data_IF_037522684522
#
_entry.id   IF_037522684522
#
_cell.length_a   1.000
_cell.length_b   1.000
_cell.length_c   1.000
_cell.angle_alpha   90.00
_cell.angle_beta   90.00
_cell.angle_gamma   90.00
#
_symmetry.space_group_name_H-M   'P 1'
#
loop_
_entity.id
_entity.type
_entity.pdbx_description
1 polymer ?
#
# COMPACT_ATOMS: atom_id res chain seq x y z
N UNK A 1 12.23 -1.97 5.37
CA UNK A 1 11.18 -2.07 5.58
C UNK A 1 10.79 -2.93 4.57
N UNK A 2 9.75 -3.94 4.64
CA UNK A 2 8.99 -5.02 2.79
C UNK A 2 8.11 -3.46 2.04
N UNK A 3 8.72 -3.79 0.87
CA UNK A 3 7.92 -2.83 0.28
C UNK A 3 5.90 -3.23 0.14
N UNK A 4 5.75 -2.34 0.20
CA UNK A 4 3.96 -2.06 0.40
C UNK A 4 3.53 -2.82 -1.19
N UNK A 5 3.58 -3.83 -1.36
CA UNK A 5 3.22 -5.10 -2.50
C UNK A 5 1.12 -4.46 -2.67
N UNK A 6 0.37 -3.77 -2.03
CA UNK A 6 -0.82 -3.68 -1.91
C UNK A 6 -1.26 -2.21 -1.89
N UNK A 7 -2.15 -2.24 -2.48
CA UNK A 7 -2.82 -0.78 -2.03
C UNK A 7 -4.04 -1.07 -1.81
N UNK A 8 -4.53 -0.65 -0.40
CA UNK A 8 -6.25 -1.47 -0.13
C UNK A 8 -7.15 0.67 0.07
N UNK A 9 -8.17 -0.02 0.17
CA UNK A 9 -9.04 1.30 1.05
C UNK A 9 -10.68 0.46 1.28
N UNK A 10 -11.14 1.48 2.13
CA UNK A 10 -12.41 0.64 2.55
C UNK A 10 -13.04 2.09 3.01
N UNK A 11 -14.59 2.19 2.73
CA UNK A 11 -15.50 2.96 2.44
C UNK A 11 -16.73 2.38 3.51
N UNK A 12 -16.78 3.33 4.71
CA UNK A 12 -17.94 3.10 5.65
C UNK A 12 -19.19 4.00 5.85
N UNK A 13 -20.29 4.02 6.11
CA UNK A 13 -21.75 4.81 6.26
C UNK A 13 -21.46 5.16 7.64
N UNK A 14 -21.69 6.88 8.11
CA UNK A 14 -22.17 6.76 9.42
C UNK A 14 -23.42 7.34 9.48
N UNK A 15 -24.30 6.82 10.31
CA UNK A 15 -25.62 7.37 10.96
C UNK A 15 -25.80 7.63 12.43
N UNK A 16 -25.91 8.94 11.96
CA UNK A 16 -25.87 9.48 13.33
C UNK A 16 -27.58 9.91 13.38
N UNK A 17 -27.65 9.85 14.98
CA UNK A 17 -29.38 10.48 15.12
C UNK A 17 -28.68 10.56 16.63
N UNK A 18 -30.03 11.02 17.33
CA UNK A 18 -30.00 12.10 18.54
C UNK A 18 -29.07 11.32 19.58
N UNK A 19 -29.24 9.90 19.53
CA UNK A 19 -28.68 9.11 20.65
C UNK A 19 -27.74 7.93 19.95
N UNK A 20 -27.40 8.54 19.12
CA UNK A 20 -26.74 6.87 18.81
C UNK A 20 -25.77 7.21 17.35
N UNK A 21 -24.32 7.22 17.01
CA UNK A 21 -23.48 7.44 16.39
C UNK A 21 -23.18 5.45 15.97
N UNK A 22 -23.64 5.22 14.76
CA UNK A 22 -23.61 3.68 13.90
C UNK A 22 -22.79 3.59 12.52
N UNK A 23 -21.88 3.23 12.35
CA UNK A 23 -20.79 3.59 11.36
C UNK A 23 -20.52 1.27 10.94
N UNK A 24 -20.81 1.35 9.52
CA UNK A 24 -20.77 0.24 9.20
C UNK A 24 -19.61 0.35 7.69
N UNK A 25 -18.99 -0.97 7.50
CA UNK A 25 -18.35 -1.07 6.42
C UNK A 25 -19.41 -1.14 5.30
N UNK A 26 -19.32 -0.28 3.63
CA UNK A 26 -20.12 -0.64 2.79
C UNK A 26 -19.43 -1.28 1.60
N UNK A 27 -18.21 -0.89 1.63
CA UNK A 27 -17.17 -1.49 0.15
C UNK A 27 -15.82 -1.16 0.89
N UNK A 28 -15.04 -2.26 0.14
CA UNK A 28 -13.59 -2.84 0.24
C UNK A 28 -13.11 -2.33 -0.78
N UNK A 29 -12.03 -2.26 -1.49
CA UNK A 29 -11.08 -2.76 -2.68
C UNK A 29 -9.58 -3.06 -2.58
N UNK A 30 -8.83 -3.91 -2.64
CA UNK A 30 -7.57 -3.82 -2.54
C UNK A 30 -7.46 -4.26 -4.31
N UNK A 31 -6.09 -3.75 -4.56
CA UNK A 31 -5.37 -3.59 -5.40
C UNK A 31 -3.72 -4.21 -5.60
N UNK A 32 -3.78 -4.71 -6.70
CA UNK A 32 -1.98 -5.06 -6.71
C UNK A 32 -0.85 -3.84 -6.94
N UNK A 33 -0.02 -3.28 -5.93
CA UNK A 33 0.87 -2.71 -6.51
C UNK A 33 1.45 -2.63 -8.36
N UNK A 34 1.82 -1.56 -9.10
CA UNK A 34 2.18 -1.79 -10.50
C UNK A 34 3.43 -2.21 -10.66
N UNK A 35 3.27 -2.84 -11.75
CA UNK A 35 4.84 -3.67 -12.18
C UNK A 35 5.60 -2.70 -12.40
N UNK A 36 5.50 -2.42 -12.64
CA UNK A 36 6.41 -0.78 -12.58
C UNK A 36 6.75 -0.21 -11.43
N UNK A 37 8.06 -0.11 -11.06
CA UNK A 37 8.23 0.05 -10.06
C UNK A 37 7.80 1.85 -9.55
N UNK A 38 7.01 2.08 -8.33
CA UNK A 38 6.68 3.47 -7.81
C UNK A 38 7.47 3.75 -6.36
N UNK A 39 7.33 4.99 -6.11
CA UNK A 39 7.53 5.25 -4.73
C UNK A 39 6.65 4.75 -3.91
N UNK A 40 6.63 4.78 -2.56
CA UNK A 40 5.80 4.52 -1.38
C UNK A 40 4.89 5.76 -2.00
N UNK A 41 5.08 7.22 -1.51
CA UNK A 41 3.80 7.84 -1.83
C UNK A 41 3.60 7.94 -2.99
N UNK A 42 3.68 8.20 -3.76
CA UNK A 42 3.06 7.44 -5.52
C UNK A 42 1.90 6.30 -5.39
N UNK A 43 2.21 5.37 -4.25
CA UNK A 43 1.44 4.62 -4.56
C UNK A 43 0.42 4.83 -3.44
N UNK A 44 1.17 5.47 -2.18
CA UNK A 44 -0.51 6.09 -1.42
C UNK A 44 -1.06 7.09 -1.78
N UNK A 45 -0.86 7.99 -3.07
CA UNK A 45 -1.51 8.70 -4.30
C UNK A 45 -2.62 8.29 -5.05
N UNK A 46 -1.75 6.99 -5.19
CA UNK A 46 -2.70 5.80 -6.18
C UNK A 46 -3.84 5.38 -5.25
N UNK A 47 -3.45 4.96 -3.89
CA UNK A 47 -5.11 4.28 -3.27
C UNK A 47 -5.49 5.56 -2.88
N UNK A 48 -5.05 6.56 -2.81
CA UNK A 48 -6.17 7.89 -2.48
C UNK A 48 -7.00 8.05 -3.76
N UNK A 49 -6.90 8.21 -5.29
CA UNK A 49 -7.26 8.32 -6.54
C UNK A 49 -8.47 6.87 -6.61
N UNK A 50 -8.21 5.66 -6.18
CA UNK A 50 -8.67 4.22 -6.28
C UNK A 50 -9.71 5.05 -5.50
N UNK A 51 -9.94 5.68 -4.17
CA UNK A 51 -10.56 6.24 -3.16
C UNK A 51 -11.89 6.83 -3.51
N UNK A 52 -11.38 8.08 -4.02
CA UNK A 52 -12.35 8.63 -4.74
C UNK A 52 -13.10 8.37 -5.79
N UNK A 53 -12.75 7.31 -6.45
CA UNK A 53 -13.51 6.51 -7.71
C UNK A 53 -14.60 5.75 -6.76
N UNK A 54 -13.89 4.74 -5.87
CA UNK A 54 -14.73 4.09 -5.00
C UNK A 54 -16.08 4.84 -4.82
N UNK A 55 -15.48 6.28 -3.70
CA UNK A 55 -16.39 7.13 -3.13
C UNK A 55 -17.16 7.41 -4.59
N UNK A 56 -17.36 7.85 -5.17
CA UNK A 56 -18.22 8.04 -6.70
C UNK A 56 -19.16 7.04 -6.66
N UNK A 57 -18.57 5.64 -7.07
CA UNK A 57 -19.16 4.60 -7.51
C UNK A 57 -20.60 4.72 -6.52
N UNK A 58 -19.63 4.48 -5.11
CA UNK A 58 -20.89 4.41 -3.89
C UNK A 58 -21.67 4.98 -3.57
N UNK A 59 -21.36 6.05 -4.13
CA UNK A 59 -22.66 7.42 -3.69
C UNK A 59 -23.63 7.25 -4.55
N UNK A 60 -23.25 7.39 -5.81
CA UNK A 60 -24.15 6.58 -7.34
C UNK A 60 -25.25 5.61 -6.76
N UNK A 61 -24.30 4.58 -6.42
CA UNK A 61 -24.91 2.96 -6.27
C UNK A 61 -25.97 2.93 -4.88
N UNK A 62 -25.80 3.53 -4.22
CA UNK A 62 -26.35 3.88 -3.01
C UNK A 62 -27.50 5.26 -2.84
N UNK A 63 -27.40 5.83 -4.12
CA UNK A 63 -28.46 7.07 -4.65
C UNK A 63 -28.45 8.27 -3.41
N UNK A 64 -27.43 8.54 -2.85
CA UNK A 64 -27.09 8.99 -2.11
C UNK A 64 -27.27 10.55 -2.46
N UNK A 65 -28.20 11.24 -1.38
CA UNK A 65 -27.68 13.01 -1.44
C UNK A 65 -26.66 13.41 -2.10
N UNK A 66 -26.75 14.62 -3.29
CA UNK A 66 -25.94 15.19 -3.60
C UNK A 66 -24.72 15.51 -2.64
N UNK A 67 -25.62 16.58 -1.74
CA UNK A 67 -24.67 17.08 -0.68
C UNK A 67 -24.67 15.81 0.81
N UNK A 68 -24.82 15.01 0.74
CA UNK A 68 -24.63 13.89 1.53
C UNK A 68 -22.99 14.09 1.71
N UNK A 69 -22.78 14.63 3.30
CA UNK A 69 -21.23 14.78 3.68
C UNK A 69 -20.21 13.53 3.77
N UNK A 70 -19.40 13.92 3.66
CA UNK A 70 -18.13 12.87 3.70
C UNK A 70 -16.89 13.13 3.95
N UNK A 71 -15.95 12.20 4.58
CA UNK A 71 -14.54 12.48 5.12
C UNK A 71 -13.68 11.73 4.23
N UNK A 72 -12.89 12.33 3.98
CA UNK A 72 -11.54 10.92 3.79
C UNK A 72 -10.27 11.40 3.96
N UNK A 73 -9.74 10.08 4.45
CA UNK A 73 -8.57 9.62 5.33
C UNK A 73 -7.48 9.20 4.83
N UNK A 74 -6.23 9.53 4.95
CA UNK A 74 -4.94 8.53 4.37
C UNK A 74 -4.16 8.94 5.61
N UNK A 75 -3.36 7.54 5.66
CA UNK A 75 -2.10 7.51 6.72
C UNK A 75 -0.97 7.74 6.05
N UNK A 76 -1.10 8.87 4.86
CA UNK A 76 0.31 9.18 4.14
C UNK A 76 0.39 10.97 4.95
N UNK A 77 1.12 11.39 5.35
CA UNK A 77 1.19 12.48 5.15
C UNK A 77 1.80 13.52 4.09
N UNK A 78 2.33 13.06 3.01
CA UNK A 78 2.98 13.33 2.21
C UNK A 78 1.85 13.57 1.10
N UNK A 79 1.20 12.10 1.00
CA UNK A 79 -0.17 12.13 -0.05
C UNK A 79 -0.85 13.07 0.20
N UNK A 80 -1.51 13.34 1.72
CA UNK A 80 -2.47 14.21 2.28
C UNK A 80 -1.72 15.89 1.94
N UNK A 81 -0.55 16.22 2.23
CA UNK A 81 -0.32 17.54 1.53
C UNK A 81 -0.21 17.85 0.23
N UNK A 82 0.08 16.73 -0.80
CA UNK A 82 0.06 16.58 -2.41
C UNK A 82 -1.71 17.27 -2.66
N UNK A 83 -2.51 16.54 -1.93
CA UNK A 83 -3.94 16.45 -2.15
C UNK A 83 -4.54 18.03 -2.03
N UNK A 84 -3.94 18.87 -0.82
CA UNK A 84 -4.75 19.67 -0.16
C UNK A 84 -3.74 21.22 -0.59
N UNK A 85 -2.91 20.42 -1.67
CA UNK A 85 -1.64 21.83 -2.49
C UNK A 85 -2.19 21.72 -3.89
N UNK A 86 -1.74 23.08 -4.35
CA UNK A 86 -1.96 23.06 -5.76
C UNK A 86 -1.75 22.02 -6.39
N UNK A 87 -2.46 21.58 -7.42
CA UNK A 87 -1.93 20.44 -8.04
C UNK A 87 -0.16 21.09 -9.04
N UNK A 88 -0.23 22.22 -9.42
CA UNK A 88 0.69 23.01 -10.59
C UNK A 88 1.92 22.86 -9.54
N UNK A 89 1.84 23.28 -8.71
CA UNK A 89 3.25 22.75 -7.94
C UNK A 89 4.48 21.41 -7.87
N UNK A 90 3.28 20.76 -8.61
CA UNK A 90 3.53 19.10 -8.77
C UNK A 90 4.28 18.84 -10.11
N UNK A 91 4.83 17.60 -10.14
CA UNK A 91 5.35 17.26 -11.33
C UNK A 91 4.11 16.58 -12.23
N UNK A 92 4.13 16.06 -13.48
CA UNK A 92 2.90 15.82 -13.96
C UNK A 92 2.39 14.44 -13.77
N UNK A 93 3.37 13.24 -13.00
CA UNK A 93 2.53 12.50 -12.56
C UNK A 93 1.99 12.76 -10.92
N UNK A 94 2.20 13.82 -10.24
CA UNK A 94 1.42 13.80 -8.70
C UNK A 94 0.34 15.15 -9.36
N UNK A 95 0.68 15.76 -9.93
CA UNK A 95 -0.25 16.57 -10.50
C UNK A 95 -1.50 16.17 -11.17
N UNK A 96 -0.97 15.02 -12.18
CA UNK A 96 -2.30 14.89 -13.23
C UNK A 96 -3.38 13.94 -11.93
N UNK A 97 -2.76 13.32 -11.29
CA UNK A 97 -3.50 12.47 -10.48
C UNK A 97 -4.68 13.23 -8.99
N UNK A 98 -3.81 14.49 -8.45
CA UNK A 98 -3.89 15.20 -7.87
C UNK A 98 -5.15 16.10 -8.50
N UNK A 99 -5.10 16.45 -9.86
CA UNK A 99 -6.59 17.24 -10.06
C UNK A 99 -7.34 15.95 -10.21
N UNK A 100 -7.53 15.44 -10.54
CA UNK A 100 -8.20 13.76 -10.63
C UNK A 100 -8.96 13.75 -9.46
N UNK A 101 -7.88 13.77 -7.71
CA UNK A 101 -8.58 13.58 -7.14
C UNK A 101 -9.34 15.01 -6.18
N UNK A 102 -8.87 16.00 -6.81
CA UNK A 102 -9.69 17.19 -6.06
C UNK A 102 -11.04 17.81 -7.33
N UNK A 103 -11.04 16.94 -8.68
CA UNK A 103 -12.20 16.99 -9.18
C UNK A 103 -13.32 16.13 -8.52
N UNK A 104 -13.04 15.31 -8.04
CA UNK A 104 -14.48 14.64 -7.02
C UNK A 104 -14.44 14.41 -6.17
N UNK A 105 -13.17 15.14 -4.95
CA UNK A 105 -13.12 15.09 -3.67
C UNK A 105 -12.78 16.78 -3.53
N UNK A 106 -13.74 17.44 -2.41
CA UNK A 106 -12.68 18.53 -2.02
C UNK A 106 -11.74 18.06 -0.82
N UNK A 107 -10.41 18.86 -1.46
CA UNK A 107 -9.51 18.83 -0.47
C UNK A 107 -9.25 19.22 0.75
N UNK A 108 -10.22 20.18 1.16
CA UNK A 108 -10.29 20.33 2.84
C UNK A 108 -11.21 19.01 4.11
N UNK A 109 -11.47 17.59 2.63
CA UNK A 109 -12.14 16.55 3.77
C UNK A 109 -11.29 15.89 3.67
N UNK A 110 -9.74 15.80 3.31
CA UNK A 110 -8.86 15.02 3.39
C UNK A 110 -8.12 15.51 4.65
N UNK A 111 -7.89 14.57 5.45
CA UNK A 111 -7.38 14.19 6.39
C UNK A 111 -6.26 12.94 6.87
N UNK A 112 -5.20 13.42 8.06
CA UNK A 112 -4.55 12.54 8.32
C UNK A 112 -4.76 11.18 9.03
N UNK A 113 -5.18 9.97 8.79
CA UNK A 113 -5.35 9.16 9.83
C UNK A 113 -4.25 8.03 10.57
N UNK A 114 -3.41 8.11 11.41
CA UNK A 114 -2.44 6.92 11.70
C UNK A 114 -2.71 5.40 11.60
N UNK A 115 -2.08 5.19 10.84
CA UNK A 115 -1.96 3.30 10.17
C UNK A 115 -2.38 2.44 10.98
N UNK A 116 -2.55 2.55 12.69
CA UNK A 116 -2.93 1.75 13.33
C UNK A 116 -4.60 1.77 13.68
N UNK A 117 -4.85 3.35 13.01
CA UNK A 117 -6.33 3.56 12.92
C UNK A 117 -6.83 3.51 11.68
N UNK A 118 -6.03 2.85 10.53
CA UNK A 118 -6.61 2.61 8.99
C UNK A 118 -7.01 1.23 8.86
N UNK A 119 -8.42 0.92 9.07
CA UNK A 119 -8.65 -0.03 8.14
C UNK A 119 -8.38 -0.76 7.26
N UNK A 120 -8.04 0.17 6.41
CA UNK A 120 -7.31 -0.28 5.18
C UNK A 120 -5.68 -0.99 5.09
N UNK A 121 -5.01 -0.51 6.34
CA UNK A 121 -3.64 -1.39 6.45
C UNK A 121 -4.00 -2.70 6.96
N UNK A 122 -4.77 -2.76 7.52
CA UNK A 122 -5.49 -4.44 8.10
C UNK A 122 -5.46 -5.40 6.51
N UNK A 123 -5.93 -4.96 5.13
CA UNK A 123 -5.68 -5.39 3.85
C UNK A 123 -4.15 -5.29 3.07
N UNK A 124 -3.90 -4.75 3.24
CA UNK A 124 -2.17 -4.89 3.31
C UNK A 124 -1.55 -5.43 3.52
N UNK A 125 -1.75 -5.44 4.62
CA UNK A 125 -0.88 -6.84 5.65
C UNK A 125 -1.29 -8.15 5.39
N UNK A 126 -2.64 -8.46 4.40
CA UNK A 126 -2.72 -9.68 4.56
C UNK A 126 -3.47 -10.69 5.28
N UNK A 127 -4.32 -9.97 6.29
CA UNK A 127 -4.55 -10.72 7.36
C UNK A 127 -6.10 -12.04 6.77
N UNK A 128 -5.90 -13.17 7.72
CA UNK A 128 -7.23 -14.14 7.39
C UNK A 128 -8.67 -13.41 7.44
N UNK A 129 -9.18 -13.67 6.20
CA UNK A 129 -10.87 -13.72 6.75
C UNK A 129 -11.14 -13.55 8.04
N UNK A 130 -11.11 -14.80 8.42
CA UNK A 130 -11.54 -14.52 9.93
C UNK A 130 -11.16 -14.13 10.80
N UNK A 131 -9.99 -13.18 11.48
CA UNK A 131 -9.61 -11.99 12.11
C UNK A 131 -10.41 -10.83 11.29
N UNK A 132 -10.33 -10.57 10.31
CA UNK A 132 -11.25 -9.15 9.80
C UNK A 132 -12.57 -9.36 10.44
N UNK A 133 -13.37 -10.44 10.35
CA UNK A 133 -14.87 -10.84 10.92
C UNK A 133 -14.75 -10.42 12.64
N UNK A 134 -13.83 -10.56 13.07
CA UNK A 134 -13.58 -9.59 14.84
C UNK A 134 -13.04 -8.78 14.96
N UNK A 135 -12.58 -7.79 14.17
CA UNK A 135 -11.85 -6.69 13.80
C UNK A 135 -12.96 -5.30 13.91
N UNK A 136 -13.67 -4.89 14.99
CA UNK A 136 -14.00 -3.79 15.51
C UNK A 136 -13.80 -2.95 14.49
N UNK A 137 -12.32 -2.11 14.21
CA UNK A 137 -11.82 -1.50 13.08
C UNK A 137 -11.78 -1.68 12.12
N UNK A 138 -12.17 -2.87 11.52
CA UNK A 138 -12.65 -3.09 9.87
C UNK A 138 -14.08 -2.90 9.70
N UNK A 139 -14.59 -4.05 10.74
CA UNK A 139 -16.30 -3.54 10.71
C UNK A 139 -16.88 -2.02 10.94
N UNK A 140 -16.56 -1.16 12.20
CA UNK A 140 -17.09 -0.14 12.28
C UNK A 140 -16.41 0.78 12.04
N UNK A 141 -14.89 0.73 11.41
CA UNK A 141 -14.03 2.05 10.91
C UNK A 141 -13.40 2.66 12.19
N UNK A 142 -12.36 3.92 11.78
CA UNK A 142 -11.85 4.32 12.45
C UNK A 142 -12.64 4.90 13.82
N UNK A 143 -12.57 4.81 14.94
CA UNK A 143 -12.78 5.79 15.95
C UNK A 143 -12.93 7.08 16.33
N UNK A 144 -13.81 7.42 16.35
CA UNK A 144 -13.87 9.40 17.17
C UNK A 144 -12.14 9.96 16.86
N UNK A 145 -11.27 8.96 17.04
CA UNK A 145 -9.85 9.55 17.41
C UNK A 145 -9.33 10.33 15.97
N UNK A 146 -10.14 10.01 15.01
CA UNK A 146 -9.29 10.25 13.92
C UNK A 146 -10.23 11.64 13.38
N UNK A 147 -11.05 11.91 14.00
CA UNK A 147 -11.84 13.40 13.56
C UNK A 147 -11.09 14.67 14.37
N UNK A 148 -10.40 14.14 15.61
CA UNK A 148 -9.38 15.31 16.56
C UNK A 148 -8.37 15.22 15.97
N UNK A 149 -7.89 14.78 15.03
CA UNK A 149 -6.59 15.46 14.46
C UNK A 149 -6.35 17.02 14.23
N UNK A 150 -5.88 18.02 15.13
CA UNK A 150 -5.83 18.91 14.24
C UNK A 150 -5.39 19.36 13.22
N UNK A 151 -5.51 19.93 11.87
CA UNK A 151 -4.87 20.54 10.66
C UNK A 151 -3.65 20.99 11.17
N UNK A 152 -2.28 20.46 11.51
CA UNK A 152 -1.37 20.85 10.98
C UNK A 152 -0.92 21.09 9.99
N UNK A 153 -0.90 22.47 9.78
CA UNK A 153 -0.30 23.31 8.07
C UNK A 153 0.68 22.28 7.95
N UNK A 154 0.36 21.47 6.78
CA UNK A 154 1.59 20.37 6.21
C UNK A 154 2.53 21.02 4.90
N UNK A 155 3.49 21.58 5.63
CA UNK A 155 4.02 22.02 4.72
C UNK A 155 4.85 20.87 4.12
N UNK A 156 4.46 20.44 2.88
CA UNK A 156 5.49 19.96 2.28
C UNK A 156 6.68 20.38 1.12
N UNK A 157 7.89 20.50 1.20
CA UNK A 157 8.74 21.46 0.71
C UNK A 157 8.87 20.65 -0.83
N UNK A 158 9.20 21.68 -1.49
CA UNK A 158 9.88 21.12 -2.95
C UNK A 158 10.92 19.79 -3.10
N UNK A 159 11.81 20.49 -2.03
CA UNK A 159 13.13 19.15 -1.40
C UNK A 159 12.62 17.47 -1.15
N UNK A 160 10.95 17.42 -0.69
CA UNK A 160 10.42 16.38 -0.53
C UNK A 160 9.97 15.49 -1.83
N UNK A 161 9.34 16.45 -2.67
CA UNK A 161 9.28 16.06 -3.95
C UNK A 161 10.16 15.56 -5.03
N UNK A 162 11.54 15.75 -4.84
CA UNK A 162 12.69 15.92 -5.35
C UNK A 162 13.55 14.68 -4.94
N UNK A 163 13.22 14.54 -3.55
CA UNK A 163 13.94 13.14 -2.83
C UNK A 163 12.74 12.32 -2.94
N UNK A 164 11.74 12.04 -3.28
CA UNK A 164 10.71 11.27 -4.14
C UNK A 164 11.14 10.83 -5.62
N UNK A 165 11.69 11.88 -6.23
CA UNK A 165 11.95 11.90 -7.78
C UNK A 165 13.55 10.97 -8.23
N UNK A 166 14.51 11.57 -6.48
CA UNK A 166 15.80 11.04 -6.60
C UNK A 166 15.79 9.40 -6.29
N UNK A 167 14.75 8.75 -5.25
CA UNK A 167 14.43 7.54 -4.93
C UNK A 167 13.73 7.16 -6.36
N UNK A 168 13.24 7.67 -7.11
CA UNK A 168 12.82 6.74 -8.48
C UNK A 168 13.73 6.65 -9.89
N UNK A 169 14.87 7.80 -9.79
CA UNK A 169 16.27 7.71 -10.54
C UNK A 169 17.04 7.03 -10.44
N UNK A 170 16.92 6.75 -8.95
CA UNK A 170 18.09 5.47 -8.28
C UNK A 170 17.53 4.51 -8.46
N UNK A 171 16.36 3.87 -8.63
CA UNK A 171 15.44 2.34 -8.11
C UNK A 171 15.16 2.37 -10.11
N UNK A 172 15.38 3.79 -10.91
CA UNK A 172 15.07 3.13 -12.75
C UNK A 172 16.89 2.86 -12.92
N UNK A 173 18.29 3.07 -12.40
CA UNK A 173 19.35 2.99 -12.30
C UNK A 173 20.40 1.61 -11.82
N UNK A 174 19.25 1.46 -11.07
CA UNK A 174 19.68 0.09 -10.24
C UNK A 174 19.07 -1.68 -10.85
N UNK A 175 19.09 -1.78 -11.88
CA UNK A 175 18.71 -3.36 -12.44
C UNK A 175 20.10 -3.33 -13.68
N UNK A 176 21.03 -3.77 -13.06
CA UNK A 176 21.84 -4.52 -14.38
C UNK A 176 21.76 -5.63 -13.09
N UNK A 177 21.43 -6.68 -13.74
CA UNK A 177 21.91 -8.20 -12.73
C UNK A 177 22.88 -8.13 -12.74
N UNK A 178 23.52 -7.63 -11.72
CA UNK A 178 24.98 -8.07 -11.54
C UNK A 178 25.39 -9.31 -10.69
N UNK A 179 25.12 -10.46 -12.10
CA UNK A 179 24.99 -11.90 -11.75
C UNK A 179 24.49 -12.37 -12.61
N UNK A 180 25.33 -13.26 -13.15
CA UNK A 180 25.02 -14.48 -13.93
C UNK A 180 23.14 -15.09 -13.61
N UNK A 181 22.41 -14.75 -14.76
CA UNK A 181 21.21 -15.76 -14.15
C UNK A 181 21.17 -17.28 -13.65
N UNK A 182 20.61 -17.24 -12.66
CA UNK A 182 20.92 -18.99 -11.90
C UNK A 182 20.22 -19.73 -13.20
N UNK A 183 19.38 -19.64 -14.19
CA UNK A 183 19.19 -20.19 -15.23
C UNK A 183 19.00 -19.88 -16.54
N UNK A 184 20.04 -19.58 -17.33
CA UNK A 184 20.04 -19.50 -18.77
C UNK A 184 18.64 -19.85 -19.43
N UNK A 185 17.14 -19.00 -19.36
CA UNK A 185 16.04 -19.60 -20.13
C UNK A 185 15.75 -19.61 -21.15
N UNK A 186 16.91 -18.65 -22.19
CA UNK A 186 17.13 -18.81 -23.40
C UNK A 186 17.77 -20.12 -24.47
N UNK A 187 17.87 -21.18 -23.41
CA UNK A 187 18.82 -22.67 -23.71
C UNK A 187 17.26 -23.07 -23.75
N UNK A 188 16.12 -22.88 -23.87
CA UNK A 188 14.97 -23.68 -23.35
C UNK A 188 13.66 -23.47 -24.68
N UNK A 189 14.10 -23.76 -25.48
CA UNK A 189 12.89 -23.56 -26.74
C UNK A 189 11.38 -24.29 -26.37
N UNK A 190 11.24 -25.18 -25.01
CA UNK A 190 9.70 -25.13 -24.64
C UNK A 190 9.79 -25.23 -23.28
N UNK A 191 8.71 -24.50 -22.79
CA UNK A 191 8.36 -23.73 -21.28
C UNK A 191 8.09 -25.11 -20.38
N UNK A 192 7.91 -26.53 -20.84
CA UNK A 192 7.72 -27.38 -20.19
C UNK A 192 9.37 -28.28 -19.91
N UNK A 193 9.88 -27.80 -20.64
CA UNK A 193 11.47 -28.28 -20.21
C UNK A 193 12.08 -27.30 -19.21
N UNK A 194 11.87 -26.38 -19.41
CA UNK A 194 12.36 -25.00 -18.26
C UNK A 194 12.18 -25.49 -16.51
N UNK A 195 10.75 -25.90 -16.45
CA UNK A 195 9.63 -26.47 -15.61
C UNK A 195 10.85 -27.33 -14.26
N UNK A 196 11.15 -28.43 -14.78
CA UNK A 196 11.90 -29.47 -14.01
C UNK A 196 13.31 -28.87 -13.57
N UNK A 197 13.82 -27.95 -14.50
CA UNK A 197 15.68 -27.78 -14.31
C UNK A 197 15.34 -26.73 -13.02
N UNK A 198 14.17 -25.68 -13.30
CA UNK A 198 14.17 -24.75 -12.55
C UNK A 198 13.97 -25.28 -10.90
N UNK A 199 12.87 -26.57 -11.02
CA UNK A 199 12.37 -26.95 -9.58
C UNK A 199 13.84 -27.79 -9.12
N UNK A 200 14.59 -28.25 -9.77
CA UNK A 200 15.86 -29.09 -9.93
C UNK A 200 16.51 -28.39 -8.51
N UNK A 201 17.28 -26.93 -9.73
CA UNK A 201 17.82 -26.11 -8.63
C UNK A 201 17.51 -25.47 -8.12
N UNK A 202 15.64 -25.45 -7.49
CA UNK A 202 15.62 -24.48 -6.39
C UNK A 202 15.75 -25.63 -5.12
N UNK A 203 15.19 -26.98 -5.24
CA UNK A 203 15.49 -27.85 -4.48
C UNK A 203 17.04 -28.69 -4.03
N UNK A 204 17.87 -28.50 -5.01
CA UNK A 204 19.54 -28.01 -4.84
C UNK A 204 19.85 -27.02 -3.84
N UNK A 205 19.51 -25.84 -4.24
CA UNK A 205 19.54 -24.74 -2.96
C UNK A 205 18.92 -24.81 -1.89
N UNK A 206 17.69 -25.54 -1.78
CA UNK A 206 16.54 -25.59 -0.49
C UNK A 206 18.22 -26.39 0.39
N UNK A 207 18.28 -27.75 -0.62
CA UNK A 207 19.17 -28.60 0.27
C UNK A 207 20.41 -28.35 0.74
N UNK A 208 21.04 -27.49 -0.05
CA UNK A 208 22.32 -27.19 0.50
C UNK A 208 22.27 -25.68 1.93
N UNK A 209 20.85 -25.13 1.54
CA UNK A 209 20.57 -24.38 3.16
C UNK A 209 19.98 -25.32 4.38
N UNK A 210 19.59 -26.36 4.09
CA UNK A 210 19.00 -26.84 5.30
C UNK A 210 20.38 -28.02 5.29
N UNK A 211 21.62 -27.87 5.03
CA UNK A 211 22.72 -28.68 5.69
C UNK A 211 23.21 -27.39 6.84
N UNK A 212 23.38 -26.62 6.45
CA UNK A 212 24.07 -25.69 7.41
C UNK A 212 24.05 -25.41 9.11
N UNK A 213 23.05 -26.08 9.68
CA UNK A 213 22.90 -26.30 10.95
C UNK A 213 22.58 -28.12 11.79
N UNK A 214 24.34 -28.59 11.80
CA UNK A 214 24.71 -28.61 12.75
C UNK A 214 26.06 -28.91 12.89
N UNK A 215 26.76 -28.02 13.66
CA UNK A 215 28.43 -28.60 14.38
C UNK A 215 28.49 -29.47 14.84
N UNK A 216 29.36 -30.21 13.72
CA UNK A 216 30.03 -31.47 14.23
C UNK A 216 31.05 -31.17 15.33
N UNK A 217 30.82 -31.70 16.38
CA UNK A 217 32.30 -31.96 18.02
C UNK A 217 33.09 -32.84 17.15
N UNK A 218 34.23 -32.56 17.03
CA UNK A 218 35.05 -33.50 17.38
C UNK A 218 35.23 -33.79 18.45
N UNK A 219 35.70 -35.11 18.51
CA UNK A 219 36.49 -35.89 19.42
C UNK A 219 37.38 -35.50 19.98
N UNK A 220 37.99 -34.94 20.85
CA UNK A 220 39.44 -34.57 21.83
C UNK A 220 40.16 -35.72 21.20
N UNK A 221 41.39 -36.09 20.75
CA UNK A 221 42.88 -36.67 20.84
C UNK A 221 43.71 -36.46 21.97
N UNK A 222 43.29 -36.57 23.35
CA UNK A 222 44.37 -36.97 24.35
C UNK A 222 44.90 -37.89 24.85
N UNK A 223 46.50 -38.09 24.27
CA UNK A 223 46.82 -39.21 25.17
C UNK A 223 46.63 -40.73 25.18
N UNK A 224 47.73 -41.08 24.63
CA UNK A 224 49.00 -42.47 25.21
C UNK A 224 48.05 -43.77 24.68
#
# INVERSE_FOLDING_TARGET
MPAKRHMALSIFLKRTDEQCTQTKLVAAKVRVAPLKKVTLPRLELLSALLGVRLLKFVREALELPPHTPYTCFTDSKIAQAWIRSDPCRWKQFVRNRVEEIQSAANPACWHHCPGKENPADLLTCGVKASFLMKSELWLHGPGETCSDISDEELEVSESDELAVEEETRLNAMLVAPSGNPLVEYERFSKFEKLLPVTALIIRFVSNLKSKTLAPGILPDDHEI
#
